data_IF_502598015261
#
_entry.id   IF_502598015261
#
_cell.length_a   1.000
_cell.length_b   1.000
_cell.length_c   1.000
_cell.angle_alpha   90.00
_cell.angle_beta   90.00
_cell.angle_gamma   90.00
#
_symmetry.space_group_name_H-M   'P 1'
#
loop_
_entity.id
_entity.type
_entity.pdbx_description
1 polymer ?
#
# COMPACT_ATOMS: atom_id res chain seq x y z
N UNK A 1 -37.30 -49.26 -8.31
CA UNK A 1 -35.89 -49.13 -8.45
C UNK A 1 -35.36 -48.13 -9.69
N UNK A 2 -35.24 -46.88 -9.22
CA UNK A 2 -35.03 -46.39 -10.67
C UNK A 2 -34.00 -44.90 -9.77
N UNK A 3 -32.63 -45.00 -10.01
CA UNK A 3 -31.74 -44.49 -8.46
C UNK A 3 -31.75 -42.82 -10.16
N UNK A 4 -31.43 -41.85 -9.14
CA UNK A 4 -31.58 -40.34 -9.80
C UNK A 4 -30.58 -40.26 -9.56
N UNK A 5 -29.58 -40.01 -10.38
CA UNK A 5 -28.00 -39.53 -9.85
C UNK A 5 -28.35 -37.99 -10.32
N UNK A 6 -28.37 -36.84 -8.69
CA UNK A 6 -28.66 -35.61 -8.76
C UNK A 6 -26.77 -34.88 -9.27
N UNK A 7 -26.93 -34.71 -9.49
CA UNK A 7 -25.69 -33.97 -10.24
C UNK A 7 -25.20 -32.71 -9.46
N UNK A 8 -24.22 -32.55 -8.58
CA UNK A 8 -24.06 -31.71 -7.36
C UNK A 8 -23.38 -30.49 -8.70
N UNK A 9 -24.27 -29.21 -9.06
CA UNK A 9 -23.78 -28.07 -9.92
C UNK A 9 -22.41 -27.48 -8.74
N UNK A 10 -21.49 -27.79 -9.50
CA UNK A 10 -19.84 -26.73 -8.91
C UNK A 10 -20.65 -25.90 -9.22
N UNK A 11 -21.08 -24.81 -8.81
CA UNK A 11 -20.67 -23.15 -8.96
C UNK A 11 -19.24 -22.91 -9.08
N UNK A 12 -18.63 -22.76 -10.46
CA UNK A 12 -17.17 -22.07 -10.21
C UNK A 12 -17.26 -21.11 -9.78
N UNK A 13 -17.18 -19.80 -9.19
CA UNK A 13 -16.82 -18.54 -8.84
C UNK A 13 -15.88 -18.49 -10.29
N UNK A 14 -15.76 -18.11 -10.89
CA UNK A 14 -14.64 -17.52 -11.85
C UNK A 14 -14.04 -16.39 -11.42
N UNK A 15 -13.10 -16.69 -10.17
CA UNK A 15 -12.08 -15.69 -9.44
C UNK A 15 -11.39 -14.98 -11.01
N UNK A 16 -11.66 -13.53 -11.33
CA UNK A 16 -10.49 -13.14 -12.08
C UNK A 16 -9.52 -13.65 -12.00
N UNK A 17 -8.31 -13.89 -12.88
CA UNK A 17 -7.35 -14.35 -12.65
C UNK A 17 -6.24 -13.04 -12.28
N UNK A 18 -6.62 -11.77 -11.83
CA UNK A 18 -6.26 -10.66 -11.74
C UNK A 18 -6.44 -10.28 -10.57
N UNK A 19 -6.81 -10.40 -9.29
CA UNK A 19 -7.32 -10.39 -8.63
C UNK A 19 -5.37 -10.51 -7.73
N UNK A 20 -4.69 -9.62 -7.42
CA UNK A 20 -3.43 -9.46 -7.07
C UNK A 20 -3.35 -9.19 -5.59
N UNK A 21 -3.48 -10.71 -4.81
CA UNK A 21 -3.73 -11.25 -3.60
C UNK A 21 -2.22 -10.38 -3.07
N UNK A 22 -2.51 -9.33 -2.27
CA UNK A 22 -1.23 -8.69 -1.64
C UNK A 22 -0.04 -9.43 -1.87
N UNK A 23 0.83 -8.21 -2.25
CA UNK A 23 1.97 -8.22 -1.82
C UNK A 23 2.40 -7.59 -1.16
N UNK A 24 1.87 -7.99 0.61
CA UNK A 24 3.04 -7.94 1.69
C UNK A 24 3.81 -8.37 1.69
N UNK A 25 4.80 -7.59 0.53
CA UNK A 25 6.14 -8.16 1.08
C UNK A 25 6.40 -8.20 2.41
N UNK A 26 6.81 -10.16 2.62
CA UNK A 26 7.55 -10.15 4.21
C UNK A 26 9.36 -9.56 3.42
N UNK A 27 9.59 -8.77 3.64
CA UNK A 27 11.43 -8.53 3.41
C UNK A 27 11.77 -9.67 3.42
N UNK A 28 12.61 -10.16 2.59
CA UNK A 28 13.18 -11.33 2.79
C UNK A 28 14.55 -10.89 3.74
N UNK A 29 15.11 -11.76 4.88
CA UNK A 29 15.25 -11.87 5.49
C UNK A 29 16.75 -11.42 5.49
N UNK A 30 17.36 -10.01 5.36
CA UNK A 30 18.56 -10.60 5.03
C UNK A 30 19.04 -10.16 6.07
N UNK A 31 20.33 -10.73 6.04
CA UNK A 31 21.05 -10.85 7.37
C UNK A 31 22.11 -9.92 7.50
N UNK A 32 21.30 -8.80 7.79
CA UNK A 32 22.12 -7.33 7.73
C UNK A 32 22.80 -6.84 9.07
N UNK A 33 23.62 -6.97 9.39
CA UNK A 33 24.38 -6.62 10.37
C UNK A 33 23.84 -5.21 10.76
N UNK A 34 23.23 -5.10 11.89
CA UNK A 34 22.74 -3.86 12.90
C UNK A 34 24.42 -2.63 12.29
N UNK A 35 24.03 -1.76 11.24
CA UNK A 35 24.73 -0.88 11.43
C UNK A 35 24.67 -0.13 12.79
N UNK A 36 25.58 -0.02 13.82
CA UNK A 36 25.36 0.73 15.26
C UNK A 36 26.19 2.57 14.68
N UNK A 37 25.33 3.24 14.13
CA UNK A 37 25.75 4.48 13.94
C UNK A 37 25.72 5.55 15.35
N UNK A 38 27.52 5.45 15.68
CA UNK A 38 27.39 6.01 17.17
C UNK A 38 26.94 7.78 17.36
N UNK A 39 26.00 8.14 16.62
CA UNK A 39 25.74 9.62 17.11
C UNK A 39 24.30 9.68 17.31
N UNK A 40 23.27 8.90 16.98
CA UNK A 40 21.89 9.00 17.40
C UNK A 40 21.16 7.91 17.62
N UNK A 41 20.65 7.26 18.91
CA UNK A 41 20.08 5.48 19.05
C UNK A 41 18.88 5.50 18.05
N UNK A 42 19.32 5.18 16.75
CA UNK A 42 18.25 4.68 15.80
C UNK A 42 18.43 3.00 15.98
N UNK A 43 17.25 1.98 16.28
CA UNK A 43 17.07 1.03 16.32
C UNK A 43 16.36 0.96 14.85
N UNK A 44 17.53 0.17 14.11
CA UNK A 44 16.75 0.07 12.68
C UNK A 44 15.18 -1.12 13.09
N UNK A 45 14.78 -1.15 12.92
CA UNK A 45 13.67 -2.02 12.58
C UNK A 45 14.04 -3.03 11.74
N UNK A 46 13.89 -4.39 12.15
CA UNK A 46 14.45 -5.47 10.98
C UNK A 46 13.56 -5.61 9.90
N UNK A 47 12.37 -4.31 9.91
CA UNK A 47 11.17 -4.26 8.65
C UNK A 47 10.91 -3.51 7.96
N UNK A 48 12.32 -2.30 8.07
CA UNK A 48 12.60 -1.77 7.00
C UNK A 48 13.06 -1.73 5.65
N UNK A 49 12.15 -0.95 5.00
CA UNK A 49 12.65 -1.53 3.37
C UNK A 49 13.13 0.02 3.07
N UNK A 50 14.13 0.13 2.13
CA UNK A 50 14.90 0.62 1.37
C UNK A 50 13.86 1.36 -0.03
N UNK A 51 14.40 2.43 -0.23
CA UNK A 51 13.43 2.94 -1.45
C UNK A 51 13.68 1.56 -2.82
N UNK A 52 15.36 1.09 -2.89
CA UNK A 52 15.63 0.30 -4.10
C UNK A 52 15.33 -0.54 -4.05
N UNK A 53 14.78 -1.30 -2.54
CA UNK A 53 14.19 -2.54 -2.63
C UNK A 53 12.42 -2.58 -3.09
N UNK A 54 11.86 -1.21 -2.05
CA UNK A 54 10.54 -0.85 -2.63
C UNK A 54 10.65 -1.09 -4.36
N UNK A 55 11.00 -0.49 -5.10
CA UNK A 55 10.96 0.10 -6.59
C UNK A 55 11.33 -1.22 -6.95
N UNK A 56 12.09 -2.18 -6.77
CA UNK A 56 12.40 -3.07 -7.47
C UNK A 56 11.70 -4.22 -7.59
N UNK A 57 10.45 -4.42 -6.37
CA UNK A 57 9.47 -5.21 -6.18
C UNK A 57 8.07 -4.97 -7.63
N UNK A 58 8.77 -3.97 -8.18
CA UNK A 58 7.77 -3.63 -9.50
C UNK A 58 8.45 -4.25 -10.90
N UNK A 59 9.42 -4.68 -10.94
CA UNK A 59 10.40 -4.72 -11.97
C UNK A 59 9.25 -6.45 -12.86
N UNK A 60 9.52 -5.68 -13.90
CA UNK A 60 8.45 -6.50 -14.65
C UNK A 60 7.42 -7.00 -14.46
N UNK A 61 6.92 -6.37 -13.64
CA UNK A 61 5.61 -5.91 -13.66
C UNK A 61 4.74 -4.50 -13.75
N UNK A 62 5.73 -3.29 -14.22
CA UNK A 62 5.12 -2.51 -14.77
C UNK A 62 6.48 -1.87 -15.28
N UNK A 63 6.48 -0.62 -16.50
CA UNK A 63 7.42 -0.30 -16.98
C UNK A 63 8.50 0.21 -16.58
N UNK A 64 10.04 0.48 -16.48
CA UNK A 64 10.97 0.83 -16.27
C UNK A 64 10.64 2.28 -16.13
N UNK A 65 9.90 3.38 -16.73
CA UNK A 65 9.24 4.52 -17.10
C UNK A 65 8.37 4.82 -15.69
N UNK A 66 7.57 3.99 -15.33
CA UNK A 66 6.27 3.81 -14.67
C UNK A 66 7.36 3.91 -13.51
N UNK A 67 8.28 2.76 -12.98
CA UNK A 67 9.10 2.60 -11.76
C UNK A 67 9.89 4.02 -11.77
N UNK A 68 10.51 4.62 -12.60
CA UNK A 68 10.98 5.80 -12.64
C UNK A 68 10.06 7.21 -11.61
N UNK A 69 8.91 7.31 -12.67
CA UNK A 69 7.92 8.41 -11.87
C UNK A 69 7.52 8.30 -10.73
N UNK A 70 7.45 6.49 -9.73
CA UNK A 70 7.12 6.54 -8.11
C UNK A 70 8.18 7.21 -8.06
N UNK A 71 9.45 7.00 -8.18
CA UNK A 71 10.66 7.26 -7.24
C UNK A 71 10.65 9.00 -7.24
N UNK A 72 10.66 9.59 -8.74
CA UNK A 72 10.50 10.89 -8.58
C UNK A 72 9.39 11.39 -7.85
N UNK A 73 8.58 11.01 -7.58
CA UNK A 73 7.27 11.56 -6.28
C UNK A 73 7.50 11.20 -5.15
N UNK A 74 8.43 9.95 -4.57
CA UNK A 74 9.26 9.88 -3.37
C UNK A 74 10.01 11.24 -2.89
N UNK A 75 9.86 11.45 -1.51
CA UNK A 75 10.45 12.30 -0.76
C UNK A 75 11.89 11.54 -0.82
N UNK A 76 13.00 13.24 -0.60
CA UNK A 76 14.39 12.36 -0.09
C UNK A 76 14.43 11.42 1.12
N UNK A 77 15.20 10.87 1.31
CA UNK A 77 15.68 10.12 2.59
C UNK A 77 14.90 9.78 3.55
N UNK A 78 14.08 8.92 2.87
CA UNK A 78 12.79 8.37 4.05
C UNK A 78 13.17 6.77 3.31
N UNK A 79 12.48 5.80 4.53
CA UNK A 79 12.43 4.63 4.92
C UNK A 79 10.80 4.09 4.68
N UNK A 80 10.91 3.12 3.63
CA UNK A 80 9.43 2.30 3.12
C UNK A 80 9.03 1.29 4.32
N UNK A 81 7.92 1.64 4.88
CA UNK A 81 7.12 0.92 5.94
C UNK A 81 6.02 0.21 5.66
N UNK A 82 5.37 0.12 4.37
CA UNK A 82 4.43 -0.67 3.79
C UNK A 82 3.73 -0.13 2.60
N UNK A 83 3.13 -0.69 1.59
CA UNK A 83 2.89 -0.37 0.44
C UNK A 83 1.63 -1.26 0.04
N UNK A 84 0.75 -0.65 -0.72
CA UNK A 84 -0.51 -1.30 -1.66
C UNK A 84 -0.34 -1.30 -2.92
N UNK A 85 -0.69 -2.04 -3.79
CA UNK A 85 -0.86 -2.04 -5.32
C UNK A 85 -2.60 -2.19 -5.46
N UNK A 86 -3.17 -1.86 -6.31
CA UNK A 86 -4.12 -2.03 -6.96
C UNK A 86 -4.95 -0.86 -7.75
N UNK A 87 -6.31 -0.89 -7.91
CA UNK A 87 -6.95 -0.28 -9.07
C UNK A 87 -7.92 1.20 -8.12
N UNK A 88 -7.08 2.37 -8.03
CA UNK A 88 -7.73 2.80 -6.88
C UNK A 88 -8.81 3.94 -7.63
N UNK A 89 -8.42 4.39 -8.35
CA UNK A 89 -9.26 5.55 -9.53
C UNK A 89 -10.33 4.88 -10.47
N UNK A 90 -10.21 3.69 -10.50
CA UNK A 90 -11.22 2.65 -11.50
C UNK A 90 -11.02 2.63 -12.74
N UNK A 91 -9.82 3.08 -13.50
CA UNK A 91 -9.09 2.81 -14.87
C UNK A 91 -8.64 1.81 -15.33
N UNK A 92 -8.56 1.03 -14.54
CA UNK A 92 -8.03 0.07 -14.66
C UNK A 92 -6.75 -0.98 -14.65
N UNK A 93 -5.68 0.02 -14.64
CA UNK A 93 -4.46 0.25 -14.28
C UNK A 93 -4.11 0.04 -12.64
N UNK A 94 -2.91 0.08 -12.64
CA UNK A 94 -2.05 -0.41 -11.08
C UNK A 94 -1.76 0.75 -10.43
N UNK A 95 -2.53 1.33 -9.74
CA UNK A 95 -2.14 2.39 -8.66
C UNK A 95 -1.25 2.02 -7.32
N UNK A 96 -0.59 2.85 -6.59
CA UNK A 96 0.14 2.97 -5.77
C UNK A 96 -0.29 3.73 -4.13
N UNK A 97 -0.36 2.88 -3.12
CA UNK A 97 -0.16 3.09 -1.63
C UNK A 97 0.67 2.87 -1.05
N UNK A 98 1.68 4.29 -0.61
CA UNK A 98 2.86 3.55 0.28
C UNK A 98 3.06 4.66 1.34
N UNK A 99 3.14 3.93 2.79
CA UNK A 99 3.62 4.54 3.53
C UNK A 99 5.44 4.67 4.32
N UNK A 100 5.69 5.52 4.66
CA UNK A 100 7.15 6.49 4.84
C UNK A 100 7.24 6.76 6.30
N UNK A 101 8.58 6.56 6.30
CA UNK A 101 9.09 7.21 7.69
C UNK A 101 9.60 8.58 7.40
N UNK A 102 9.06 10.00 7.23
CA UNK A 102 9.53 11.20 7.42
C UNK A 102 10.11 11.17 8.19
N UNK A 103 11.82 11.35 8.45
CA UNK A 103 12.42 12.14 9.43
C UNK A 103 12.44 13.42 9.82
N UNK A 104 11.94 14.34 9.08
CA UNK A 104 10.97 15.53 9.31
C UNK A 104 10.34 15.94 10.21
N UNK A 105 9.55 14.83 10.42
CA UNK A 105 7.82 14.60 11.18
C UNK A 105 8.05 14.51 12.60
N UNK A 106 8.53 15.84 13.26
CA UNK A 106 9.11 16.10 14.61
C UNK A 106 8.13 15.31 15.78
N UNK A 107 7.23 14.99 15.47
CA UNK A 107 6.48 13.10 16.30
C UNK A 107 6.93 12.12 15.38
N UNK A 108 5.62 11.21 16.38
CA UNK A 108 5.94 9.57 15.77
C UNK A 108 4.75 9.81 14.30
N UNK A 109 5.07 9.76 13.35
CA UNK A 109 4.14 10.28 12.33
C UNK A 109 4.89 8.94 10.91
N UNK A 110 4.44 8.49 10.28
CA UNK A 110 4.10 8.18 8.92
C UNK A 110 3.24 9.07 8.19
N UNK A 111 3.96 9.32 6.79
CA UNK A 111 3.59 9.66 5.61
C UNK A 111 3.30 8.48 5.00
N UNK A 112 1.74 9.13 4.84
CA UNK A 112 1.07 7.93 3.75
C UNK A 112 0.71 8.80 2.45
N UNK A 113 1.41 8.32 1.59
CA UNK A 113 1.12 8.56 0.08
C UNK A 113 -0.05 8.08 -0.64
N UNK A 114 -0.56 8.54 -1.74
CA UNK A 114 -1.92 7.63 -2.80
C UNK A 114 -1.38 8.40 -4.29
N UNK A 115 -1.03 7.23 -5.28
CA UNK A 115 -0.60 7.57 -6.06
C UNK A 115 -1.23 7.08 -7.61
N UNK A 116 -1.68 7.46 -8.05
CA UNK A 116 -2.45 7.25 -9.38
C UNK A 116 -1.57 7.23 -10.43
N UNK A 117 -1.97 5.94 -11.68
CA UNK A 117 -1.07 5.61 -13.09
C UNK A 117 -2.06 6.55 -13.80
N UNK A 118 -1.89 7.89 -13.87
CA UNK A 118 -2.63 8.45 -14.78
C UNK A 118 -2.02 8.44 -16.48
N UNK A 119 -2.84 9.44 -17.01
CA UNK A 119 -2.88 8.80 -18.86
C UNK A 119 -1.50 8.89 -19.50
N UNK A 120 -0.80 9.81 -18.84
CA UNK A 120 0.38 9.78 -19.28
C UNK A 120 1.40 8.70 -18.70
N UNK A 121 1.00 7.32 -18.19
CA UNK A 121 1.88 6.55 -17.94
C UNK A 121 2.59 7.13 -17.15
N UNK A 122 2.35 8.29 -16.16
CA UNK A 122 3.21 8.48 -15.02
C UNK A 122 2.70 8.58 -13.35
N UNK A 123 3.37 8.23 -12.53
CA UNK A 123 2.57 8.33 -11.24
C UNK A 123 2.36 9.68 -10.56
N UNK A 124 0.55 9.85 -10.23
CA UNK A 124 0.59 11.44 -9.57
C UNK A 124 0.30 10.87 -8.17
N UNK A 125 0.87 11.50 -7.05
CA UNK A 125 0.95 11.84 -6.28
C UNK A 125 -0.90 12.28 -6.24
N UNK A 126 -1.80 11.93 -5.35
CA UNK A 126 -3.13 12.64 -5.48
C UNK A 126 -3.41 12.69 -3.82
N UNK A 127 -2.44 12.22 -2.64
CA UNK A 127 -3.19 12.52 -1.39
C UNK A 127 -2.01 11.96 -0.89
N UNK A 128 -1.85 12.86 0.20
CA UNK A 128 -0.95 12.71 1.47
C UNK A 128 -1.64 12.84 2.59
N UNK A 129 -1.46 11.66 3.62
CA UNK A 129 -1.62 11.37 4.68
C UNK A 129 -0.84 11.39 5.62
N UNK A 130 -0.90 11.56 7.24
CA UNK A 130 -0.15 11.35 8.42
C UNK A 130 -1.19 10.26 9.20
N UNK A 131 -0.46 9.47 9.42
CA UNK A 131 -0.74 8.07 10.86
C UNK A 131 0.13 8.22 11.70
N UNK A 132 -0.32 8.31 13.19
CA UNK A 132 0.36 8.25 14.19
C UNK A 132 1.15 6.84 14.29
N UNK A 133 2.38 6.74 14.53
CA UNK A 133 2.96 5.38 14.89
C UNK A 133 3.46 5.45 16.34
N UNK A 134 3.55 3.88 17.18
CA UNK A 134 3.84 3.23 18.32
C UNK A 134 4.50 2.00 19.01
N UNK A 135 5.65 2.81 18.24
CA UNK A 135 6.85 1.60 18.35
C UNK A 135 6.92 0.22 18.19
N UNK A 136 5.96 -0.30 17.02
CA UNK A 136 6.13 -1.36 16.07
C UNK A 136 6.00 -1.33 14.74
N UNK A 137 6.72 -1.75 14.00
CA UNK A 137 6.79 -1.54 12.55
C UNK A 137 5.62 -1.69 11.29
N UNK A 138 4.44 -2.14 11.95
CA UNK A 138 3.06 -2.21 11.19
C UNK A 138 2.07 -1.36 11.48
N UNK A 139 2.13 0.47 11.71
CA UNK A 139 1.08 0.64 12.25
C UNK A 139 0.22 1.32 10.57
N UNK A 140 0.55 0.92 9.70
CA UNK A 140 -0.26 1.38 8.55
C UNK A 140 -0.61 0.10 7.49
N UNK A 141 -1.38 -0.12 6.83
CA UNK A 141 -1.84 -1.17 5.96
C UNK A 141 -2.50 -0.83 4.96
N UNK A 142 -2.79 -1.28 3.65
CA UNK A 142 -3.61 -0.95 2.42
C UNK A 142 -4.09 -1.76 2.33
N UNK A 143 -5.29 -1.75 1.50
CA UNK A 143 -5.84 -2.87 0.28
C UNK A 143 -6.64 -1.99 -0.49
N UNK A 144 -6.36 -1.91 -1.97
CA UNK A 144 -7.15 -1.31 -2.56
C UNK A 144 -7.84 -2.11 -3.66
N UNK A 145 -8.81 -2.16 -3.69
CA UNK A 145 -9.73 -2.75 -4.54
C UNK A 145 -11.13 -2.07 -5.04
N UNK A 146 -11.51 -2.63 -5.93
CA UNK A 146 -12.97 -1.92 -6.47
C UNK A 146 -12.69 -0.04 -6.62
N UNK A 147 -11.90 1.01 -6.58
CA UNK A 147 -11.89 2.01 -6.43
C UNK A 147 -12.01 2.61 -5.78
N UNK A 148 -11.45 2.08 -4.48
CA UNK A 148 -11.20 2.18 -2.97
C UNK A 148 -9.88 2.08 -2.63
N UNK A 149 -9.48 2.58 -1.98
CA UNK A 149 -8.05 2.22 -0.98
C UNK A 149 -8.43 2.16 0.25
N UNK A 150 -8.44 1.01 1.08
CA UNK A 150 -8.75 1.11 2.42
C UNK A 150 -7.32 1.07 3.06
N UNK A 151 -7.56 1.95 4.11
CA UNK A 151 -6.26 2.42 5.23
C UNK A 151 -6.47 1.65 6.32
N UNK A 152 -5.83 1.17 6.80
CA UNK A 152 -5.83 0.58 8.38
C UNK A 152 -4.43 1.52 9.36
N UNK A 153 -4.93 1.87 10.00
CA UNK A 153 -3.82 2.41 10.91
C UNK A 153 -4.11 2.79 12.58
N UNK A 154 -2.95 2.91 13.09
CA UNK A 154 -3.39 3.03 14.74
C UNK A 154 -3.35 4.61 15.09
N UNK A 155 -4.37 4.77 16.00
CA UNK A 155 -4.62 6.30 16.90
C UNK A 155 -4.29 5.94 18.07
N UNK A 156 -3.17 6.10 18.75
CA UNK A 156 -2.91 5.36 20.07
C UNK A 156 -2.74 4.05 19.66
N UNK A 157 -3.90 3.07 21.37
CA UNK A 157 -3.87 1.93 20.88
C UNK A 157 -5.07 1.04 20.20
N UNK A 158 -5.79 2.04 19.43
CA UNK A 158 -6.46 1.80 18.69
C UNK A 158 -6.94 1.53 17.45
N UNK A 159 -7.23 0.52 16.34
CA UNK A 159 -6.86 0.48 15.07
C UNK A 159 -7.91 1.23 14.66
N UNK A 160 -7.94 2.19 13.63
CA UNK A 160 -8.93 2.47 12.63
C UNK A 160 -8.63 2.57 11.28
N UNK A 161 -9.47 2.43 10.92
CA UNK A 161 -10.12 2.04 9.62
C UNK A 161 -10.88 3.32 8.77
N UNK A 162 -9.92 3.42 7.15
CA UNK A 162 -10.67 4.83 6.83
C UNK A 162 -10.85 4.43 4.92
N UNK A 163 -11.99 4.36 4.17
CA UNK A 163 -12.17 4.54 2.99
C UNK A 163 -11.37 5.36 2.28
N UNK A 164 -10.64 5.40 1.08
CA UNK A 164 -10.65 6.94 0.32
C UNK A 164 -11.21 6.17 -1.30
N UNK A 165 -11.83 7.21 -1.69
CA UNK A 165 -11.86 7.49 -3.42
C UNK A 165 -11.16 8.33 -4.34
N UNK A 166 -10.41 8.32 -5.35
CA UNK A 166 -10.09 9.36 -6.08
C UNK A 166 -10.64 9.57 -7.04
N UNK A 167 -11.32 10.51 -7.90
CA UNK A 167 -11.89 11.06 -8.99
C UNK A 167 -11.41 11.96 -9.47
N UNK A 168 -11.28 12.21 -11.13
CA UNK A 168 -10.61 13.26 -11.46
C UNK A 168 -11.52 14.57 -11.00
N UNK A 169 -12.55 14.61 -11.34
CA UNK A 169 -13.74 15.80 -10.74
C UNK A 169 -13.65 15.95 -9.58
N UNK A 170 -13.47 15.56 -8.52
CA UNK A 170 -13.54 15.62 -6.71
C UNK A 170 -12.53 15.46 -6.01
N UNK A 171 -11.20 14.93 -6.63
CA UNK A 171 -10.34 14.55 -5.86
C UNK A 171 -10.28 13.84 -4.97
N UNK A 172 -9.49 13.37 -3.80
CA UNK A 172 -9.43 12.43 -2.94
C UNK A 172 -10.26 12.73 -2.03
N UNK A 173 -11.14 11.75 -1.91
CA UNK A 173 -12.31 12.24 -0.88
C UNK A 173 -12.05 10.25 0.30
N UNK A 174 -12.21 11.03 1.39
CA UNK A 174 -13.13 9.85 2.67
C UNK A 174 -14.07 9.67 2.31
N UNK A 175 -14.46 8.32 2.03
CA UNK A 175 -15.63 7.71 1.98
C UNK A 175 -16.41 6.87 3.07
N UNK A 176 -17.64 7.59 4.08
CA UNK A 176 -18.39 6.50 4.88
C UNK A 176 -18.75 5.83 4.51
N UNK A 177 -18.11 4.42 4.62
CA UNK A 177 -19.16 3.01 4.55
C UNK A 177 -20.28 3.02 5.76
N UNK A 178 -21.51 3.25 5.76
CA UNK A 178 -22.29 2.20 6.76
C UNK A 178 -22.03 1.33 6.59
N UNK A 179 -21.67 0.21 7.29
CA UNK A 179 -21.61 -0.72 7.49
C UNK A 179 -23.07 -1.56 7.46
N UNK A 180 -24.21 -1.65 6.44
CA UNK A 180 -25.18 -2.09 6.87
C UNK A 180 -25.31 -3.75 6.93
N UNK A 181 -25.50 -4.05 8.42
CA UNK A 181 -25.51 -5.23 8.79
C UNK A 181 -26.75 -6.35 8.41
#
# INVERSE_FOLDING_TARGET
MKNIFLSVFLLILSIPENTFSQASGEPEKNNSISSINNDNFRVTNEYEMDVESFLGMFDGVISEELIYSIDENLPENLVVINYGVGDFDGDGKLDVAVSLRDETCTGKCYKVMLMINDEDMAYKTVGELYADWKDTPYDVGFNIEDGLCLITYREGEKWKSSYYRYNNSTGLRRVNMELTE
#
